data_IF_181551279811
#
_entry.id   IF_181551279811
#
_cell.length_a   1.000
_cell.length_b   1.000
_cell.length_c   1.000
_cell.angle_alpha   90.00
_cell.angle_beta   90.00
_cell.angle_gamma   90.00
#
_symmetry.space_group_name_H-M   'P 1'
#
loop_
_entity.id
_entity.type
_entity.pdbx_description
1 polymer ?
#
# COMPACT_ATOMS: atom_id res chain seq x y z
N UNK A 1 -22.36 35.35 51.38
CA UNK A 1 -21.17 35.45 50.63
C UNK A 1 -21.81 34.76 49.03
N UNK A 2 -22.23 35.44 48.49
CA UNK A 2 -22.00 35.43 46.85
C UNK A 2 -21.15 34.83 46.03
N UNK A 3 -20.94 33.45 45.33
CA UNK A 3 -20.51 34.11 43.59
C UNK A 3 -21.04 32.85 42.59
N UNK A 4 -21.72 33.51 41.51
CA UNK A 4 -22.43 33.20 40.56
C UNK A 4 -21.89 32.09 39.64
N UNK A 5 -21.87 31.22 39.02
CA UNK A 5 -21.46 30.73 38.11
C UNK A 5 -21.29 32.01 36.78
N UNK A 6 -20.86 31.40 35.87
CA UNK A 6 -20.93 32.67 34.50
C UNK A 6 -20.55 31.75 33.57
N UNK A 7 -21.83 31.03 32.87
CA UNK A 7 -21.69 30.70 31.10
C UNK A 7 -22.48 31.39 30.62
N UNK A 8 -21.15 31.86 29.60
CA UNK A 8 -21.71 32.51 28.41
C UNK A 8 -21.65 31.97 27.42
N UNK A 9 -23.19 32.13 26.32
CA UNK A 9 -23.69 31.52 25.35
C UNK A 9 -22.17 32.21 23.92
N UNK A 10 -22.22 31.93 22.60
CA UNK A 10 -22.39 32.16 21.48
C UNK A 10 -22.62 31.56 20.64
N UNK A 11 -23.23 32.63 19.89
CA UNK A 11 -24.34 32.30 18.54
C UNK A 11 -24.40 31.22 17.60
N UNK A 12 -25.09 30.39 17.44
CA UNK A 12 -25.35 29.48 16.17
C UNK A 12 -25.26 30.45 15.14
N UNK A 13 -25.10 29.93 13.77
CA UNK A 13 -25.05 30.56 12.47
C UNK A 13 -25.54 29.35 11.68
N UNK A 14 -26.80 28.90 11.61
CA UNK A 14 -27.50 28.22 10.84
C UNK A 14 -27.44 28.06 8.97
N UNK A 15 -26.33 27.22 8.72
CA UNK A 15 -26.28 26.94 7.31
C UNK A 15 -25.26 25.72 6.48
N UNK A 16 -25.20 24.71 6.53
CA UNK A 16 -25.27 23.56 5.77
C UNK A 16 -25.96 22.54 5.94
N UNK A 17 -26.93 22.26 5.01
CA UNK A 17 -27.53 20.72 4.75
C UNK A 17 -26.76 20.23 4.29
N UNK A 18 -25.89 19.31 4.75
CA UNK A 18 -25.30 17.63 4.25
C UNK A 18 -26.31 16.73 4.57
N UNK A 19 -26.63 15.94 3.66
CA UNK A 19 -27.48 14.69 3.90
C UNK A 19 -26.56 13.98 4.17
N UNK A 20 -27.55 12.98 5.54
CA UNK A 20 -26.87 11.69 6.11
C UNK A 20 -27.14 10.33 4.75
N UNK A 21 -26.45 10.14 3.57
CA UNK A 21 -26.48 9.16 3.04
C UNK A 21 -26.36 8.16 4.10
N UNK A 22 -27.32 7.20 4.41
CA UNK A 22 -27.14 6.13 5.19
C UNK A 22 -26.98 4.80 4.10
N UNK A 23 -25.71 4.44 4.08
CA UNK A 23 -25.82 3.28 3.36
C UNK A 23 -25.70 1.87 3.98
N UNK A 24 -26.17 0.86 3.78
CA UNK A 24 -26.59 -0.38 4.51
C UNK A 24 -25.67 -1.26 4.67
N UNK A 25 -25.56 -1.60 5.80
CA UNK A 25 -24.35 -2.80 6.63
C UNK A 25 -25.17 -4.10 5.78
N UNK A 26 -23.75 -4.50 5.16
CA UNK A 26 -24.46 -6.07 4.34
C UNK A 26 -24.43 -6.72 5.58
N UNK A 27 -25.27 -7.51 6.21
CA UNK A 27 -25.25 -9.01 7.22
C UNK A 27 -25.14 -10.28 5.93
N UNK A 28 -24.23 -10.72 6.80
CA UNK A 28 -23.77 -12.04 6.23
C UNK A 28 -24.97 -12.98 7.18
N UNK A 29 -26.07 -13.10 6.91
CA UNK A 29 -26.31 -14.32 6.90
C UNK A 29 -25.82 -15.85 7.27
N UNK A 30 -25.60 -16.08 8.58
CA UNK A 30 -25.02 -17.98 8.38
C UNK A 30 -26.04 -18.50 8.03
N UNK A 31 -25.76 -19.49 7.28
CA UNK A 31 -27.05 -20.60 6.35
C UNK A 31 -26.07 -21.79 7.57
N UNK A 32 -26.90 -22.52 8.35
CA UNK A 32 -26.78 -23.58 8.99
C UNK A 32 -27.11 -24.61 7.94
N UNK A 33 -26.65 -25.26 7.45
CA UNK A 33 -27.58 -26.81 7.06
C UNK A 33 -26.75 -27.36 7.76
N UNK A 34 -27.68 -28.79 8.61
CA UNK A 34 -26.71 -29.70 9.48
C UNK A 34 -27.49 -31.11 8.47
N UNK A 35 -26.21 -32.04 8.68
CA UNK A 35 -26.33 -33.70 8.13
C UNK A 35 -25.97 -34.54 9.09
N UNK A 36 -26.58 -35.21 9.01
CA UNK A 36 -26.24 -36.67 9.30
C UNK A 36 -25.58 -37.02 9.75
N UNK A 37 -25.57 -37.71 11.49
CA UNK A 37 -24.68 -38.92 12.31
C UNK A 37 -24.75 -39.89 11.56
N UNK A 38 -23.38 -40.23 11.05
CA UNK A 38 -23.66 -42.05 10.59
C UNK A 38 -21.95 -42.31 11.16
N UNK A 39 -21.38 -43.39 12.23
CA UNK A 39 -21.27 -44.31 12.65
C UNK A 39 -20.35 -45.15 11.79
N UNK A 40 -19.07 -45.09 11.75
CA UNK A 40 -18.51 -46.26 11.66
C UNK A 40 -16.62 -46.59 11.86
N UNK A 41 -16.52 -46.98 12.40
CA UNK A 41 -14.96 -47.85 12.97
C UNK A 41 -14.63 -48.60 11.75
N UNK A 42 -13.93 -49.09 11.49
CA UNK A 42 -13.02 -49.76 11.03
C UNK A 42 -11.39 -49.72 11.37
N UNK A 43 -10.72 -50.56 11.63
CA UNK A 43 -9.15 -50.51 12.10
C UNK A 43 -8.22 -51.42 11.49
N UNK A 44 -6.61 -50.93 11.34
CA UNK A 44 -5.70 -51.51 11.30
C UNK A 44 -5.08 -51.41 10.05
N UNK A 45 -3.82 -50.55 10.36
CA UNK A 45 -2.13 -50.80 9.52
C UNK A 45 -2.06 -51.96 8.08
N UNK A 46 -1.78 -51.43 7.36
CA UNK A 46 0.11 -51.28 7.50
C UNK A 46 0.61 -51.42 5.87
N UNK A 47 1.63 -50.31 6.11
CA UNK A 47 3.09 -50.42 4.98
C UNK A 47 2.90 -49.83 3.90
N UNK A 48 4.17 -49.06 3.58
CA UNK A 48 5.20 -49.16 2.23
C UNK A 48 4.99 -48.43 1.07
N UNK A 49 5.53 -47.15 1.09
CA UNK A 49 6.44 -47.04 -0.91
C UNK A 49 5.79 -46.00 -1.14
N UNK A 50 7.35 -45.33 -1.69
CA UNK A 50 7.62 -44.68 -3.07
C UNK A 50 7.22 -42.72 -2.72
N UNK A 51 8.40 -42.52 -2.81
CA UNK A 51 8.61 -40.74 -3.00
C UNK A 51 7.87 -40.51 -4.43
N UNK A 52 7.11 -39.21 -4.20
CA UNK A 52 7.11 -38.20 -5.65
C UNK A 52 7.58 -36.88 -5.38
N UNK A 53 8.56 -36.26 -5.84
CA UNK A 53 9.02 -35.57 -6.47
C UNK A 53 7.91 -34.36 -6.99
N UNK A 54 7.89 -33.30 -6.75
CA UNK A 54 7.01 -32.27 -7.11
C UNK A 54 7.84 -31.64 -7.76
N UNK A 55 8.22 -31.75 -8.90
CA UNK A 55 8.85 -30.86 -9.66
C UNK A 55 8.06 -29.99 -10.06
N UNK A 56 8.38 -28.39 -10.39
CA UNK A 56 8.38 -27.22 -11.40
C UNK A 56 6.81 -27.21 -12.44
N UNK A 57 5.67 -27.46 -11.81
CA UNK A 57 4.68 -26.42 -12.11
C UNK A 57 3.91 -25.39 -11.59
N UNK A 58 4.30 -24.87 -10.33
CA UNK A 58 4.07 -23.36 -10.36
C UNK A 58 4.68 -22.06 -10.47
N UNK A 59 6.41 -22.42 -10.67
CA UNK A 59 7.04 -21.52 -11.36
C UNK A 59 6.97 -21.23 -12.90
N UNK A 60 6.51 -21.70 -13.58
CA UNK A 60 6.45 -21.40 -15.15
C UNK A 60 5.16 -20.46 -15.01
N UNK A 61 4.16 -20.76 -14.30
CA UNK A 61 2.71 -19.47 -14.27
C UNK A 61 3.15 -18.29 -14.25
N UNK A 62 3.76 -18.66 -12.96
CA UNK A 62 4.50 -17.34 -12.32
C UNK A 62 5.61 -16.18 -12.99
N UNK A 63 6.17 -16.55 -13.84
CA UNK A 63 7.17 -15.60 -14.69
C UNK A 63 6.44 -16.02 -15.93
N UNK A 64 4.99 -16.33 -16.51
CA UNK A 64 4.41 -16.01 -17.45
C UNK A 64 3.54 -14.81 -17.27
N UNK A 65 3.08 -14.64 -16.03
CA UNK A 65 1.81 -13.86 -15.49
C UNK A 65 2.50 -12.72 -15.55
N UNK A 66 4.22 -12.28 -14.59
CA UNK A 66 4.87 -11.05 -15.04
C UNK A 66 5.45 -11.01 -15.98
N UNK A 67 5.91 -11.89 -16.99
CA UNK A 67 6.18 -11.26 -18.26
C UNK A 67 5.05 -11.01 -19.10
N UNK A 68 3.73 -11.66 -19.09
CA UNK A 68 2.69 -11.05 -19.54
C UNK A 68 2.14 -9.54 -18.93
N UNK A 69 2.43 -9.39 -17.70
CA UNK A 69 1.96 -8.60 -17.32
C UNK A 69 2.99 -7.09 -17.47
N UNK A 70 4.21 -7.50 -18.06
CA UNK A 70 5.47 -6.21 -18.63
C UNK A 70 5.67 -6.13 -20.17
N UNK A 71 4.92 -7.19 -20.76
CA UNK A 71 5.16 -7.37 -22.43
C UNK A 71 4.35 -6.21 -22.80
N UNK A 72 2.83 -5.81 -22.40
CA UNK A 72 2.00 -5.21 -23.23
C UNK A 72 2.65 -3.72 -23.51
N UNK A 73 3.38 -3.72 -24.21
CA UNK A 73 3.66 -2.37 -25.05
C UNK A 73 4.00 -2.79 -26.92
N UNK A 74 3.14 -2.65 -27.68
CA UNK A 74 3.36 -2.20 -28.67
C UNK A 74 1.76 -1.18 -29.00
N UNK A 75 1.91 -0.47 -29.60
CA UNK A 75 1.21 0.88 -30.31
C UNK A 75 1.19 0.88 -31.61
N UNK A 76 0.40 0.44 -31.96
CA UNK A 76 0.11 0.65 -33.61
C UNK A 76 1.01 1.19 -34.62
N UNK A 77 1.45 0.30 -34.88
CA UNK A 77 2.37 1.36 -36.44
C UNK A 77 1.41 1.36 -37.84
N UNK A 78 1.74 2.21 -38.04
CA UNK A 78 0.76 2.77 -39.52
C UNK A 78 1.82 3.69 -40.36
N UNK A 79 1.69 2.99 -41.61
CA UNK A 79 2.87 3.88 -42.81
C UNK A 79 2.22 4.42 -43.50
N UNK A 80 3.01 5.48 -43.70
CA UNK A 80 3.49 6.33 -45.29
C UNK A 80 1.98 6.68 -45.71
N UNK A 81 1.59 7.49 -46.17
CA UNK A 81 0.84 8.51 -47.35
C UNK A 81 0.91 9.80 -46.92
N UNK A 82 1.54 11.07 -48.66
CA UNK A 82 1.77 12.12 -48.80
C UNK A 82 0.36 12.72 -49.21
N UNK A 83 -0.33 14.03 -48.77
CA UNK A 83 -0.47 14.76 -49.52
C UNK A 83 -1.93 16.05 -48.76
N UNK A 84 -1.05 17.45 -49.29
CA UNK A 84 -2.21 18.22 -49.10
C UNK A 84 -2.54 18.95 -48.25
N UNK A 85 -2.37 20.34 -48.11
CA UNK A 85 -2.34 21.37 -46.69
C UNK A 85 -4.10 21.80 -47.66
N UNK A 86 -4.40 22.24 -46.46
CA UNK A 86 -4.75 23.61 -46.54
C UNK A 86 -5.04 24.61 -44.87
N UNK A 87 -4.64 25.73 -44.76
CA UNK A 87 -4.91 26.73 -43.85
C UNK A 87 -6.12 26.54 -42.84
N UNK A 88 -6.10 26.41 -41.72
CA UNK A 88 -7.18 27.01 -41.17
C UNK A 88 -6.95 26.63 -39.13
N UNK A 89 -6.83 28.31 -38.86
CA UNK A 89 -7.17 28.74 -37.38
C UNK A 89 -6.63 27.76 -36.09
N UNK A 90 -5.74 28.78 -35.65
CA UNK A 90 -4.98 28.72 -34.35
C UNK A 90 -5.98 28.71 -33.11
N UNK A 91 -6.82 27.78 -32.31
CA UNK A 91 -6.88 28.07 -31.28
C UNK A 91 -5.95 28.15 -30.17
N UNK A 92 -5.30 29.09 -29.62
CA UNK A 92 -4.41 28.89 -28.60
C UNK A 92 -5.49 28.44 -27.06
N UNK A 93 -5.05 27.13 -26.67
CA UNK A 93 -5.58 27.12 -25.40
C UNK A 93 -4.68 27.28 -24.74
N UNK A 94 -4.48 28.11 -23.37
CA UNK A 94 -3.63 28.43 -22.25
C UNK A 94 -3.48 27.38 -21.39
N UNK A 95 -2.79 26.08 -21.75
CA UNK A 95 -2.15 25.42 -20.54
C UNK A 95 -2.02 25.74 -19.14
N UNK A 96 -2.17 26.11 -18.64
CA UNK A 96 -2.63 26.84 -17.12
C UNK A 96 -1.18 26.42 -16.38
N UNK A 97 -0.29 27.57 -16.05
CA UNK A 97 0.68 27.60 -15.58
C UNK A 97 0.94 26.66 -14.18
N UNK A 98 -0.38 26.07 -13.20
CA UNK A 98 -0.44 25.78 -12.19
C UNK A 98 -0.02 24.39 -11.77
N UNK A 99 0.15 23.28 -12.78
CA UNK A 99 0.36 22.55 -13.15
C UNK A 99 2.23 22.46 -13.16
N UNK A 100 2.93 23.09 -13.34
CA UNK A 100 4.51 22.76 -12.74
C UNK A 100 4.77 23.35 -11.69
N UNK A 101 4.29 24.59 -10.71
CA UNK A 101 3.73 25.38 -9.49
C UNK A 101 3.98 24.65 -8.77
N UNK A 102 2.68 23.18 -8.70
CA UNK A 102 2.49 22.10 -7.59
C UNK A 102 3.41 20.69 -7.42
N UNK A 103 4.67 20.68 -8.81
CA UNK A 103 5.61 20.07 -8.75
C UNK A 103 6.53 20.42 -8.23
N UNK A 104 6.83 21.46 -8.01
CA UNK A 104 8.24 22.30 -7.14
C UNK A 104 8.24 22.15 -5.43
N UNK A 105 7.12 21.81 -4.97
CA UNK A 105 7.03 21.34 -3.83
C UNK A 105 7.93 19.91 -3.15
N UNK A 106 8.46 19.49 -2.66
CA UNK A 106 9.21 18.22 -2.17
C UNK A 106 8.30 17.50 -1.28
N UNK A 107 8.62 16.10 -1.11
CA UNK A 107 7.64 15.40 -0.34
C UNK A 107 7.67 16.20 1.11
N UNK A 108 6.71 15.97 1.76
CA UNK A 108 6.07 16.77 2.80
C UNK A 108 5.34 15.37 3.88
N UNK A 109 5.94 15.87 5.54
CA UNK A 109 5.58 14.79 6.15
C UNK A 109 3.89 15.47 7.05
N UNK A 110 3.19 14.45 7.39
CA UNK A 110 2.00 14.84 8.49
C UNK A 110 1.68 14.04 8.75
N UNK A 111 1.24 14.02 10.12
CA UNK A 111 0.44 12.89 11.07
C UNK A 111 -0.90 12.69 11.10
N UNK A 112 -1.61 12.35 10.12
CA UNK A 112 -2.96 12.27 9.92
C UNK A 112 -3.61 11.20 11.99
N UNK A 113 -4.39 12.26 12.60
CA UNK A 113 -4.97 11.25 13.59
C UNK A 113 -4.22 11.01 14.55
N UNK A 114 -3.14 11.24 14.43
CA UNK A 114 -1.78 11.10 15.51
C UNK A 114 -1.84 9.66 15.80
N UNK A 115 -2.09 8.85 14.55
CA UNK A 115 -1.94 7.51 14.72
C UNK A 115 -1.35 6.74 13.58
N UNK A 116 -1.07 7.77 13.03
CA UNK A 116 0.00 7.32 11.59
C UNK A 116 1.19 8.23 11.09
N UNK A 117 2.59 8.44 10.50
CA UNK A 117 2.79 9.08 9.74
C UNK A 117 2.86 9.20 8.26
N UNK A 118 2.48 10.05 7.66
CA UNK A 118 1.95 10.11 6.06
C UNK A 118 3.10 10.68 5.26
N UNK A 119 3.84 10.43 4.31
CA UNK A 119 4.55 10.78 3.72
C UNK A 119 4.11 11.05 2.24
N UNK A 120 3.73 12.67 1.93
CA UNK A 120 3.26 12.81 0.58
C UNK A 120 4.08 13.39 -0.27
N UNK A 121 4.18 12.54 -1.73
CA UNK A 121 5.20 13.26 -2.50
C UNK A 121 3.74 13.98 -3.39
N UNK A 122 4.74 15.28 -4.23
CA UNK A 122 3.23 16.07 -4.47
C UNK A 122 3.62 15.30 -6.32
N UNK A 123 4.74 14.74 -6.85
CA UNK A 123 5.38 14.08 -7.60
C UNK A 123 4.11 12.58 -7.86
N UNK A 124 3.70 12.43 -6.89
CA UNK A 124 2.78 10.43 -6.90
C UNK A 124 1.46 11.17 -6.85
N UNK A 125 1.56 11.26 -8.43
CA UNK A 125 0.20 11.42 -8.59
C UNK A 125 -0.88 10.17 -8.44
N UNK A 126 -2.31 10.91 -8.49
CA UNK A 126 -3.16 10.15 -8.21
C UNK A 126 -3.19 8.63 -9.54
N UNK A 127 -3.56 7.95 -9.42
CA UNK A 127 -3.47 6.79 -10.46
C UNK A 127 -4.62 5.30 -10.31
N UNK A 128 -5.23 4.82 -11.11
CA UNK A 128 -5.76 3.68 -10.76
C UNK A 128 -4.68 2.44 -11.05
N UNK A 129 -3.60 2.52 -11.20
CA UNK A 129 -2.81 1.04 -11.08
C UNK A 129 -1.72 1.38 -9.99
N UNK A 130 -1.86 0.20 -8.70
CA UNK A 130 -1.15 1.18 -7.73
C UNK A 130 -0.54 -0.47 -7.04
N UNK A 131 0.57 -0.21 -7.17
CA UNK A 131 1.84 -1.29 -6.03
C UNK A 131 2.21 -0.93 -5.14
N UNK A 132 1.59 -1.80 -4.10
CA UNK A 132 1.97 -1.12 -2.73
C UNK A 132 3.07 -2.27 -2.19
N UNK A 133 3.75 -1.38 -1.44
CA UNK A 133 4.42 -2.65 -0.56
C UNK A 133 4.75 -2.34 1.40
N UNK A 134 4.84 -3.10 1.55
CA UNK A 134 5.95 -3.00 3.33
C UNK A 134 7.12 -2.99 2.74
N UNK A 135 7.85 -2.49 3.94
CA UNK A 135 8.82 -1.22 4.13
C UNK A 135 9.99 -2.63 4.58
N UNK A 136 9.81 -2.80 5.95
CA UNK A 136 10.94 -3.67 6.39
C UNK A 136 10.89 -5.16 6.21
N UNK A 137 12.02 -5.76 5.95
CA UNK A 137 12.06 -7.12 5.50
C UNK A 137 11.55 -7.55 3.42
N UNK A 138 11.27 -6.59 3.43
CA UNK A 138 10.31 -6.34 2.37
C UNK A 138 11.21 -5.63 1.00
N UNK A 139 11.39 -4.28 1.40
CA UNK A 139 12.07 -3.37 0.46
C UNK A 139 13.44 -3.26 1.27
N UNK A 140 13.96 -3.58 2.16
CA UNK A 140 14.58 -2.82 2.68
C UNK A 140 15.08 -4.00 3.95
N UNK A 141 16.50 -4.18 4.37
CA UNK A 141 16.61 -5.39 5.29
C UNK A 141 17.90 -4.79 6.21
N UNK A 142 17.92 -4.93 7.80
CA UNK A 142 18.94 -4.59 8.48
C UNK A 142 20.10 -5.13 7.87
N UNK A 143 21.65 -4.15 7.56
CA UNK A 143 23.10 -5.09 7.32
C UNK A 143 23.51 -5.68 8.51
N UNK A 144 22.85 -4.87 9.89
CA UNK A 144 23.52 -5.75 10.72
C UNK A 144 22.64 -7.45 11.17
N UNK A 145 21.31 -7.75 10.67
CA UNK A 145 21.21 -8.63 11.02
C UNK A 145 20.12 -8.96 12.12
N UNK A 146 19.72 -7.80 13.02
CA UNK A 146 19.16 -6.97 13.96
C UNK A 146 17.79 -6.92 13.50
N UNK A 147 16.70 -6.86 14.07
CA UNK A 147 15.14 -6.22 13.71
C UNK A 147 15.26 -5.02 13.99
N UNK A 148 14.69 -4.65 12.75
CA UNK A 148 14.71 -2.74 12.39
C UNK A 148 13.91 -2.13 13.65
N UNK A 149 13.04 -2.24 14.21
CA UNK A 149 12.69 -1.95 15.57
C UNK A 149 14.10 -1.33 16.42
N UNK A 150 14.85 -2.11 16.34
CA UNK A 150 16.07 -2.08 17.43
C UNK A 150 16.94 -1.03 16.65
N UNK A 151 17.15 -0.61 15.03
CA UNK A 151 18.38 -0.44 14.85
C UNK A 151 17.76 1.09 14.74
N UNK A 152 19.01 2.09 14.65
CA UNK A 152 18.77 3.78 14.51
C UNK A 152 19.24 4.15 13.91
N UNK A 153 20.74 3.76 13.19
CA UNK A 153 21.70 4.27 12.31
C UNK A 153 21.05 3.83 10.83
N UNK A 154 20.82 4.63 9.83
CA UNK A 154 20.14 5.08 8.83
C UNK A 154 20.87 4.02 8.15
N UNK A 155 22.22 4.06 7.96
CA UNK A 155 22.74 3.24 7.26
C UNK A 155 22.90 1.93 7.70
N UNK A 156 22.52 1.84 8.25
CA UNK A 156 22.40 -0.25 9.09
C UNK A 156 20.83 -0.23 7.93
N UNK A 157 20.36 0.34 7.36
CA UNK A 157 19.13 -0.15 6.60
C UNK A 157 19.90 0.16 5.17
N UNK A 158 19.68 -1.41 4.31
CA UNK A 158 20.38 -1.63 3.22
C UNK A 158 18.95 -2.13 2.34
N UNK A 159 18.99 -1.92 0.34
CA UNK A 159 18.07 -2.94 0.10
C UNK A 159 17.60 -4.54 0.43
N UNK A 160 16.60 -4.81 0.19
CA UNK A 160 16.56 -5.82 0.73
C UNK A 160 17.31 -7.23 -0.59
N UNK A 161 17.15 -6.20 -1.34
CA UNK A 161 18.21 -6.90 -2.70
C UNK A 161 18.56 -6.11 -3.90
N UNK A 162 19.44 -6.88 -4.57
CA UNK A 162 20.06 -5.58 -5.59
C UNK A 162 18.59 -5.33 -6.62
N UNK A 163 17.33 -5.77 -6.65
CA UNK A 163 17.04 -5.82 -7.89
C UNK A 163 15.68 -4.90 -7.39
N UNK A 164 15.48 -4.64 -5.88
CA UNK A 164 14.30 -3.66 -5.30
C UNK A 164 14.22 -2.53 -6.17
N UNK A 165 15.34 -0.90 -6.06
CA UNK A 165 15.31 -0.26 -6.79
C UNK A 165 15.15 0.13 -7.98
N UNK A 166 15.81 -0.96 -8.87
CA UNK A 166 15.19 -1.74 -10.33
C UNK A 166 14.02 -2.13 -10.55
N UNK A 167 13.19 -2.67 -9.89
CA UNK A 167 11.69 -3.19 -9.82
C UNK A 167 10.99 -2.00 -9.75
N UNK A 168 11.12 -1.37 -8.76
CA UNK A 168 10.40 0.24 -8.34
C UNK A 168 10.20 0.97 -9.29
N UNK A 169 11.93 1.53 -10.15
CA UNK A 169 11.56 2.01 -11.14
C UNK A 169 11.14 1.51 -12.36
N UNK A 170 11.27 0.27 -12.80
CA UNK A 170 10.22 -0.41 -13.95
C UNK A 170 8.76 -0.13 -13.32
N UNK A 171 8.05 -0.48 -12.45
CA UNK A 171 6.89 -0.48 -12.12
C UNK A 171 6.25 1.40 -12.25
N UNK A 172 7.18 1.98 -11.89
CA UNK A 172 7.24 3.48 -12.00
C UNK A 172 6.73 3.61 -13.70
N UNK A 173 7.65 3.44 -14.37
CA UNK A 173 7.55 3.81 -15.96
C UNK A 173 6.35 3.02 -16.33
N UNK A 174 6.36 1.69 -15.56
CA UNK A 174 4.68 1.09 -16.57
C UNK A 174 3.88 1.83 -15.55
N UNK A 175 3.61 2.95 -15.26
CA UNK A 175 2.34 3.81 -14.98
C UNK A 175 1.60 3.27 -13.38
N UNK A 176 2.81 2.57 -12.70
CA UNK A 176 2.27 1.82 -11.49
C UNK A 176 2.77 3.58 -10.51
N UNK A 177 1.63 4.13 -9.56
CA UNK A 177 1.93 4.56 -8.45
C UNK A 177 2.40 3.41 -7.40
N UNK A 178 3.64 4.33 -6.57
CA UNK A 178 4.41 3.73 -5.70
C UNK A 178 3.80 3.52 -4.66
N UNK A 179 3.35 3.27 -3.59
CA UNK A 179 3.28 3.36 -2.65
C UNK A 179 3.62 2.11 -1.25
N UNK A 180 4.40 2.74 0.12
CA UNK A 180 4.46 1.89 1.31
C UNK A 180 3.64 1.87 2.45
N UNK A 181 3.21 1.09 2.74
CA UNK A 181 2.27 0.90 4.08
C UNK A 181 3.00 -0.09 5.42
N UNK A 182 3.40 0.35 6.23
CA UNK A 182 4.17 -0.02 7.14
C UNK A 182 4.05 0.35 8.50
N UNK A 183 3.79 -1.03 9.43
CA UNK A 183 3.50 -0.62 10.58
C UNK A 183 4.83 -0.27 11.70
N UNK A 184 5.12 0.66 12.10
CA UNK A 184 6.02 1.15 12.39
C UNK A 184 5.43 1.56 14.56
N UNK A 185 5.46 0.39 14.78
CA UNK A 185 4.92 0.38 16.68
C UNK A 185 6.27 0.67 17.49
N UNK A 186 7.52 0.72 16.57
CA UNK A 186 8.75 1.37 18.03
C UNK A 186 8.44 3.04 18.29
N UNK A 187 7.29 3.50 17.09
CA UNK A 187 7.06 5.28 17.75
C UNK A 187 5.92 5.21 18.68
N UNK A 188 6.06 5.30 19.81
CA UNK A 188 5.50 5.45 21.31
C UNK A 188 5.40 7.03 21.52
N UNK A 189 4.24 7.50 21.92
CA UNK A 189 3.97 8.65 22.03
C UNK A 189 4.27 9.68 21.35
N UNK A 190 5.19 11.11 21.10
CA UNK A 190 4.86 11.91 20.16
C UNK A 190 5.23 11.74 18.49
N UNK A 191 4.95 12.07 17.71
CA UNK A 191 4.93 12.18 16.59
C UNK A 191 5.98 12.65 15.97
N UNK A 192 6.62 13.21 16.92
CA UNK A 192 7.75 14.12 16.56
C UNK A 192 8.98 14.07 17.65
N UNK A 193 8.71 12.43 18.31
CA UNK A 193 10.10 11.98 18.70
C UNK A 193 11.13 11.12 18.04
N UNK A 194 12.10 10.81 18.14
CA UNK A 194 13.87 10.26 17.79
C UNK A 194 13.31 9.35 17.07
N UNK A 195 12.03 8.36 17.86
CA UNK A 195 12.22 7.24 16.64
C UNK A 195 11.11 7.18 15.45
N UNK A 196 10.21 8.59 15.83
CA UNK A 196 9.54 9.61 14.10
C UNK A 196 10.45 9.67 13.30
N UNK A 197 11.59 10.10 13.84
CA UNK A 197 12.15 11.03 12.89
C UNK A 197 13.41 10.24 12.23
N UNK A 198 13.54 8.98 12.88
CA UNK A 198 14.47 7.87 12.09
C UNK A 198 13.54 7.06 11.31
N UNK A 199 12.46 6.78 11.60
CA UNK A 199 11.42 6.50 10.80
C UNK A 199 11.44 7.38 9.44
N UNK A 200 11.24 8.97 9.60
CA UNK A 200 11.26 9.94 8.57
C UNK A 200 11.96 9.75 8.01
N UNK A 201 13.32 9.80 8.37
CA UNK A 201 14.68 9.95 7.64
C UNK A 201 15.41 8.91 6.82
N UNK A 202 14.44 7.40 7.26
CA UNK A 202 14.82 6.34 6.66
C UNK A 202 14.20 6.17 5.53
N UNK A 203 12.54 6.29 5.37
CA UNK A 203 11.80 6.45 4.30
C UNK A 203 12.05 7.83 3.48
N UNK A 204 12.70 8.84 3.58
CA UNK A 204 12.88 10.13 3.04
C UNK A 204 14.31 9.36 2.12
N UNK A 205 15.56 8.62 2.90
CA UNK A 205 16.79 8.06 1.97
C UNK A 205 16.21 7.06 1.31
N UNK A 206 15.34 6.20 1.67
CA UNK A 206 14.87 5.26 0.48
C UNK A 206 14.69 5.73 -0.52
N UNK A 207 13.53 6.49 -0.39
CA UNK A 207 13.21 7.00 -1.32
C UNK A 207 13.93 7.61 -2.47
N UNK A 208 14.80 8.47 -1.94
CA UNK A 208 15.71 9.30 -2.79
C UNK A 208 17.01 8.37 -3.14
N UNK A 209 17.03 7.05 -2.80
CA UNK A 209 17.78 6.47 -3.20
C UNK A 209 17.44 5.00 -4.74
N UNK A 210 15.40 5.02 -4.64
CA UNK A 210 15.21 4.50 -5.67
C UNK A 210 14.84 5.46 -6.63
N UNK A 211 14.92 6.93 -6.29
CA UNK A 211 14.55 7.72 -7.39
C UNK A 211 13.00 8.10 -8.29
N UNK A 212 11.99 7.53 -7.59
CA UNK A 212 10.63 7.52 -8.06
C UNK A 212 9.60 8.57 -7.28
N UNK A 213 8.49 8.99 -7.73
CA UNK A 213 7.61 9.72 -6.91
C UNK A 213 7.12 8.58 -6.24
N UNK A 214 7.08 8.80 -4.61
CA UNK A 214 6.01 7.71 -3.62
C UNK A 214 5.80 8.24 -2.81
N UNK A 215 4.18 7.71 -2.01
CA UNK A 215 3.81 8.17 -0.98
C UNK A 215 3.89 7.11 0.61
N UNK A 216 4.03 7.23 1.34
CA UNK A 216 4.59 6.17 2.65
C UNK A 216 2.83 6.34 3.48
N UNK A 217 3.05 5.23 3.97
CA UNK A 217 1.86 5.36 5.11
C UNK A 217 2.69 4.35 6.48
N UNK A 218 2.64 5.04 7.40
CA UNK A 218 3.42 4.09 8.68
C UNK A 218 2.35 4.35 9.80
N UNK A 219 1.95 3.16 10.46
CA UNK A 219 1.37 3.33 11.21
C UNK A 219 1.79 3.12 12.71
N UNK A 220 1.11 3.83 13.61
CA UNK A 220 2.29 4.15 15.12
C UNK A 220 1.76 3.69 15.82
N UNK A 221 -0.07 3.50 15.92
CA UNK A 221 -0.41 2.77 17.03
C UNK A 221 -1.57 1.39 16.70
N UNK A 222 -1.84 1.04 17.83
CA UNK A 222 -2.84 -0.02 17.23
C UNK A 222 -3.78 0.09 18.49
N UNK A 223 -5.03 -1.02 18.46
CA UNK A 223 -5.99 -1.01 18.89
C UNK A 223 -6.92 0.19 19.03
N UNK A 224 -8.56 -0.02 18.91
CA UNK A 224 -9.43 0.81 18.72
C UNK A 224 -9.52 2.06 19.56
N UNK A 225 -8.71 2.10 20.62
CA UNK A 225 -8.39 3.70 21.48
C UNK A 225 -7.49 4.47 20.53
N UNK A 226 -6.24 3.96 20.42
CA UNK A 226 -4.87 4.67 19.80
C UNK A 226 -4.77 4.77 18.82
N UNK A 227 -5.67 3.90 17.76
CA UNK A 227 -5.49 3.68 15.74
C UNK A 227 -7.21 3.13 15.89
N UNK A 228 -8.12 4.03 15.95
CA UNK A 228 -9.90 4.57 15.67
C UNK A 228 -10.08 4.42 14.94
N UNK A 229 -9.03 4.71 13.47
CA UNK A 229 -9.24 4.66 12.29
C UNK A 229 -8.70 2.90 11.41
N UNK A 230 -8.57 2.33 12.69
CA UNK A 230 -7.45 0.82 11.86
C UNK A 230 -6.68 1.16 11.10
N UNK A 231 -5.44 2.24 10.90
CA UNK A 231 -4.29 2.16 9.65
C UNK A 231 -3.33 0.93 10.53
N UNK A 232 -2.94 0.12 11.22
CA UNK A 232 -1.92 -0.70 11.54
C UNK A 232 -2.94 -2.02 10.98
N UNK A 233 -2.01 -2.45 9.52
CA UNK A 233 -2.08 -3.79 9.16
C UNK A 233 -1.93 -5.11 10.33
N UNK A 234 -3.11 -5.93 10.36
CA UNK A 234 -3.49 -6.66 9.13
C UNK A 234 -4.89 -5.88 8.07
N UNK A 235 -5.81 -4.74 9.20
CA UNK A 235 -6.86 -3.82 8.83
C UNK A 235 -6.67 -2.77 7.57
N UNK A 236 -7.75 -2.56 7.00
CA UNK A 236 -7.61 -1.58 5.56
C UNK A 236 -6.72 -0.13 5.72
N UNK A 237 -7.00 0.87 7.02
CA UNK A 237 -7.29 1.74 7.09
C UNK A 237 -6.52 2.61 6.54
N UNK A 238 -5.11 1.99 6.13
CA UNK A 238 -3.97 2.97 5.69
C UNK A 238 -4.19 3.27 4.20
N UNK A 239 -4.99 2.21 3.34
CA UNK A 239 -5.41 2.43 2.29
C UNK A 239 -6.58 2.97 2.25
N UNK A 240 -7.44 2.74 2.56
CA UNK A 240 -8.76 4.01 2.80
C UNK A 240 -8.67 5.45 3.16
N UNK A 241 -7.64 5.51 4.25
CA UNK A 241 -6.96 7.17 4.16
C UNK A 241 -6.29 7.46 2.60
N UNK A 242 -5.11 6.80 1.94
CA UNK A 242 -4.53 7.44 1.09
C UNK A 242 -5.83 7.51 0.10
N UNK A 243 -6.74 6.56 -0.49
CA UNK A 243 -7.52 6.45 -1.32
C UNK A 243 -8.89 8.03 -1.24
N UNK A 244 -9.08 8.26 0.06
CA UNK A 244 -10.03 9.01 0.86
C UNK A 244 -8.87 10.78 0.18
N UNK A 245 -7.77 10.35 0.88
CA UNK A 245 -7.30 12.01 1.00
C UNK A 245 -5.87 11.83 -0.12
N UNK A 246 -5.63 11.21 -0.69
CA UNK A 246 -3.92 11.53 -1.04
C UNK A 246 -4.29 10.02 -3.04
N UNK A 247 -4.98 10.19 -3.26
CA UNK A 247 -5.24 9.38 -4.68
C UNK A 247 -6.33 9.89 -5.46
N UNK A 248 -6.73 11.63 -4.81
CA UNK A 248 -8.25 12.06 -5.77
C UNK A 248 -9.14 11.65 -5.81
N UNK A 249 -9.79 12.37 -7.04
CA UNK A 249 -11.36 11.50 -7.32
C UNK A 249 -11.10 9.34 -8.28
N UNK A 250 -9.58 9.31 -8.27
CA UNK A 250 -8.91 8.37 -9.09
C UNK A 250 -9.49 7.22 -8.31
N UNK A 251 -10.05 6.32 -8.61
CA UNK A 251 -10.63 4.69 -8.35
C UNK A 251 -9.97 3.73 -8.75
N UNK A 252 -9.26 2.85 -8.12
CA UNK A 252 -8.12 1.92 -8.20
C UNK A 252 -8.67 1.17 -9.30
N UNK A 253 -8.04 0.32 -9.97
CA UNK A 253 -7.98 -1.25 -10.42
C UNK A 253 -7.80 -2.34 -10.00
N UNK A 254 -9.08 -2.36 -8.78
CA UNK A 254 -7.68 -3.55 -8.04
C UNK A 254 -7.70 -4.75 -8.52
N UNK A 255 -7.84 -5.36 -9.52
CA UNK A 255 -7.33 -6.42 -10.41
C UNK A 255 -6.21 -6.11 -10.96
N UNK A 256 -5.66 -4.51 -11.23
CA UNK A 256 -4.47 -3.96 -11.69
C UNK A 256 -3.43 -3.75 -10.25
N UNK A 257 -3.80 -3.62 -9.36
CA UNK A 257 -3.17 -3.42 -7.59
C UNK A 257 -2.54 -4.72 -7.39
N UNK A 258 -1.68 -4.69 -7.18
CA UNK A 258 -1.06 -5.68 -5.56
C UNK A 258 -0.06 -4.74 -4.50
N UNK A 259 0.02 -5.80 -3.82
CA UNK A 259 0.49 -6.12 -2.23
C UNK A 259 1.46 -6.55 -2.24
N UNK A 260 3.04 -6.16 -1.81
CA UNK A 260 4.23 -7.21 -1.48
C UNK A 260 4.31 -6.60 -0.08
N UNK A 261 4.66 -8.14 0.48
CA UNK A 261 5.29 -7.84 1.99
C UNK A 261 5.91 -9.05 2.35
N UNK A 262 6.29 -9.50 3.51
CA UNK A 262 7.26 -10.26 3.89
C UNK A 262 6.19 -11.15 4.94
N UNK A 263 4.94 -10.58 5.58
CA UNK A 263 4.16 -11.35 6.77
C UNK A 263 3.29 -12.00 6.18
N UNK A 264 3.69 -13.02 5.59
CA UNK A 264 2.66 -13.69 4.72
C UNK A 264 2.07 -14.59 5.26
N UNK A 265 2.19 -15.42 6.79
CA UNK A 265 1.70 -16.40 7.49
C UNK A 265 2.67 -17.85 7.12
N UNK A 266 3.36 -17.30 6.44
CA UNK A 266 4.54 -18.74 6.53
C UNK A 266 4.80 -19.52 8.07
N UNK A 267 5.25 -20.78 8.07
CA UNK A 267 6.01 -21.34 9.04
C UNK A 267 7.25 -20.22 10.12
N UNK A 268 7.84 -19.89 8.80
CA UNK A 268 9.02 -18.96 9.24
C UNK A 268 8.67 -17.47 10.05
N UNK A 269 7.78 -17.05 9.16
CA UNK A 269 7.17 -15.56 9.55
C UNK A 269 6.79 -15.45 10.79
N UNK A 270 6.64 -14.02 11.54
CA UNK A 270 6.19 -13.22 12.34
C UNK A 270 5.25 -13.27 12.61
N UNK A 271 4.43 -12.87 11.42
CA UNK A 271 2.82 -12.32 11.46
C UNK A 271 2.52 -13.12 9.79
N UNK A 272 1.07 -12.53 9.93
CA UNK A 272 0.46 -12.97 8.67
C UNK A 272 -0.16 -11.33 8.16
N UNK A 273 0.32 -10.26 8.31
CA UNK A 273 -0.21 -9.01 8.54
C UNK A 273 -0.26 -8.58 7.42
N UNK A 274 0.45 -8.50 6.30
CA UNK A 274 0.81 -8.13 4.93
C UNK A 274 -0.34 -8.33 3.87
N UNK A 275 -0.29 -10.42 4.04
CA UNK A 275 -1.13 -10.87 3.19
C UNK A 275 -2.62 -10.93 3.68
N UNK A 276 -2.88 -10.55 5.00
CA UNK A 276 -4.36 -10.13 5.68
C UNK A 276 -4.77 -9.15 5.22
N UNK A 277 -3.59 -7.91 4.86
CA UNK A 277 -3.69 -6.83 4.63
C UNK A 277 -4.30 -6.56 3.14
N UNK A 278 -3.34 -7.30 2.12
CA UNK A 278 -4.01 -7.42 0.96
C UNK A 278 -5.52 -8.05 1.01
N UNK A 279 -5.42 -9.05 1.65
CA UNK A 279 -7.18 -9.62 1.69
C UNK A 279 -8.25 -8.38 1.91
N UNK A 280 -8.27 -7.53 3.13
CA UNK A 280 -8.73 -6.84 3.27
C UNK A 280 -9.02 -5.87 2.74
N UNK A 281 -7.76 -5.42 1.39
CA UNK A 281 -8.15 -4.46 0.46
C UNK A 281 -8.76 -4.76 -0.68
N UNK A 282 -8.61 -6.46 -1.47
CA UNK A 282 -8.78 -6.95 -2.04
C UNK A 282 -8.04 -6.83 -3.41
N UNK A 283 -6.55 -7.15 -3.00
CA UNK A 283 -5.69 -7.07 -4.30
C UNK A 283 -4.55 -7.92 -4.10
N UNK A 284 -4.04 -8.23 -4.94
CA UNK A 284 -3.15 -9.55 -5.44
C UNK A 284 -1.88 -9.33 -4.53
N UNK A 285 -1.72 -10.20 -3.53
CA UNK A 285 -0.60 -10.79 -3.08
C UNK A 285 0.58 -10.95 -3.22
N UNK A 286 1.94 -10.73 -3.32
CA UNK A 286 3.47 -11.35 -3.35
C UNK A 286 3.99 -11.19 -1.98
N UNK A 287 5.26 -12.51 -1.91
CA UNK A 287 6.23 -12.04 -0.85
C UNK A 287 7.25 -11.58 -1.61
N UNK A 288 7.92 -10.98 -1.01
CA UNK A 288 9.67 -10.22 -1.69
C UNK A 288 10.07 -11.07 -2.50
N UNK A 289 10.05 -12.45 -2.12
CA UNK A 289 10.91 -13.76 -2.68
C UNK A 289 10.31 -13.89 -3.63
N UNK A 290 8.89 -14.01 -3.93
CA UNK A 290 8.25 -14.04 -5.24
C UNK A 290 8.19 -12.94 -6.16
N UNK A 291 8.28 -11.35 -5.79
CA UNK A 291 8.49 -10.82 -6.44
C UNK A 291 9.82 -9.96 -7.24
N UNK A 292 10.87 -9.91 -6.13
CA UNK A 292 11.91 -9.45 -6.23
C UNK A 292 13.09 -10.49 -6.88
N UNK A 293 13.14 -12.12 -7.11
CA UNK A 293 13.64 -12.90 -7.46
C UNK A 293 13.15 -13.65 -8.70
N UNK A 294 11.86 -13.59 -9.28
CA UNK A 294 11.35 -14.48 -9.86
C UNK A 294 11.81 -13.62 -11.62
#
# INVERSE_FOLDING_TARGET
QSYKALYKPCSLNPSAHSEVQVYPTIAFASAVRGVGAGVARVSRRSRVGAGSLVTGRHLSAFRLRMDAFFKRKDGPSSSGGAGGAPKAARMASSASSGCAAAAAAGPRWSTPRNSMLARLDPASLPNVKIAAFDLDDTLQKTKSGKPGYMVTQIEDFIFWSGEVAGKLRELHADGYKIVLFTNQGGVKGAMAGKRADIVRARIDRFAAEVGVPMQAFAATQKGAEKDPMNYRKPLGGMWAHMMKACNGDVAPDLAQCFYVGDAAGRPKDHADSDKEFASAVGITFYTPEEFFTG
#
